data_IF_712028740843
#
_entry.id   IF_712028740843
#
_cell.length_a   1.000
_cell.length_b   1.000
_cell.length_c   1.000
_cell.angle_alpha   90.00
_cell.angle_beta   90.00
_cell.angle_gamma   90.00
#
_symmetry.space_group_name_H-M   'P 1'
#
loop_
_entity.id
_entity.type
_entity.pdbx_description
1 polymer ?
#
# COMPACT_ATOMS: atom_id res chain seq x y z
N UNK A 1 -16.30 -3.13 -12.22
CA UNK A 1 -15.24 -2.16 -13.62
C UNK A 1 -14.11 -1.52 -13.48
N UNK A 2 -13.68 -1.28 -14.63
CA UNK A 2 -12.44 -1.20 -15.19
C UNK A 2 -12.49 0.27 -15.45
N UNK A 3 -11.25 1.35 -15.37
CA UNK A 3 -10.96 2.74 -15.67
C UNK A 3 -9.81 2.68 -16.47
N UNK A 4 -9.31 3.21 -17.54
CA UNK A 4 -8.00 4.04 -17.44
C UNK A 4 -7.28 5.12 -16.70
N UNK A 5 -6.43 4.53 -16.54
CA UNK A 5 -5.80 5.36 -15.23
C UNK A 5 -5.15 6.86 -15.89
N UNK A 6 -5.26 7.28 -16.89
CA UNK A 6 -5.30 8.72 -17.47
C UNK A 6 -6.82 9.28 -17.62
N UNK A 7 -8.17 8.99 -17.50
CA UNK A 7 -8.92 9.08 -17.32
C UNK A 7 -9.65 10.40 -16.43
N UNK A 8 -10.11 11.41 -16.83
CA UNK A 8 -10.23 12.48 -16.45
C UNK A 8 -11.14 12.17 -14.76
N UNK A 9 -12.15 11.25 -15.03
CA UNK A 9 -13.39 10.89 -13.82
C UNK A 9 -12.58 9.91 -13.15
N UNK A 10 -11.32 9.41 -13.09
CA UNK A 10 -10.13 8.36 -12.22
C UNK A 10 -10.69 8.36 -10.52
N UNK A 11 -10.51 10.06 -10.45
CA UNK A 11 -10.26 10.26 -9.43
C UNK A 11 -11.44 10.27 -8.64
N UNK A 12 -12.40 11.12 -9.23
CA UNK A 12 -13.68 11.40 -8.79
C UNK A 12 -14.46 9.67 -8.52
N UNK A 13 -13.92 8.74 -9.46
CA UNK A 13 -14.56 7.37 -8.83
C UNK A 13 -13.96 6.76 -7.86
N UNK A 14 -12.58 6.73 -8.08
CA UNK A 14 -11.72 5.85 -6.33
C UNK A 14 -12.38 6.85 -5.43
N UNK A 15 -12.57 8.08 -5.30
CA UNK A 15 -12.81 8.81 -4.03
C UNK A 15 -14.24 8.52 -3.66
N UNK A 16 -15.24 8.17 -4.55
CA UNK A 16 -16.61 7.94 -4.22
C UNK A 16 -16.48 6.09 -4.21
N UNK A 17 -16.11 5.37 -4.43
CA UNK A 17 -15.58 3.67 -4.36
C UNK A 17 -14.83 3.75 -2.69
N UNK A 18 -14.34 4.43 -2.61
CA UNK A 18 -13.27 4.10 -1.35
C UNK A 18 -14.08 4.93 -0.11
N UNK A 19 -15.30 5.88 -0.41
CA UNK A 19 -15.56 6.91 0.90
C UNK A 19 -16.43 5.78 1.23
N UNK A 20 -17.23 4.59 0.35
CA UNK A 20 -17.87 3.75 1.11
C UNK A 20 -17.71 3.22 2.25
N UNK A 21 -17.91 2.57 3.31
CA UNK A 21 -17.85 1.38 4.02
C UNK A 21 -17.03 0.14 3.35
N UNK A 22 -15.84 -0.26 3.54
CA UNK A 22 -15.35 -1.18 2.61
C UNK A 22 -15.36 -1.59 1.39
N UNK A 23 -15.44 -0.12 0.89
CA UNK A 23 -14.65 -0.30 -0.55
C UNK A 23 -13.37 -0.95 -1.31
N UNK A 24 -12.95 -1.45 -2.06
CA UNK A 24 -11.70 -1.58 -2.74
C UNK A 24 -11.59 -1.78 -3.53
N UNK A 25 -10.24 -1.07 -4.28
CA UNK A 25 -10.27 -0.79 -5.61
C UNK A 25 -8.76 -1.64 -6.05
N UNK A 26 -8.40 -1.64 -7.12
CA UNK A 26 -7.24 -2.54 -7.75
C UNK A 26 -6.64 -0.75 -8.38
N UNK A 27 -5.28 -0.58 -7.88
CA UNK A 27 -4.58 0.50 -8.37
C UNK A 27 -3.16 0.39 -8.93
N UNK A 28 -2.41 1.43 -10.11
CA UNK A 28 -1.36 1.08 -10.16
C UNK A 28 -0.39 1.74 -8.86
N UNK A 29 0.79 0.92 -8.62
CA UNK A 29 1.22 1.80 -7.11
C UNK A 29 2.78 1.98 -7.87
N UNK A 30 3.78 2.58 -7.61
CA UNK A 30 5.22 2.99 -7.58
C UNK A 30 6.19 1.61 -7.66
N UNK A 31 5.20 0.72 -7.45
CA UNK A 31 5.68 -0.73 -7.19
C UNK A 31 5.49 -1.61 -8.11
N UNK A 32 3.73 -1.92 -7.76
CA UNK A 32 3.34 -2.92 -8.34
C UNK A 32 1.99 -2.48 -8.09
N UNK A 33 1.10 -3.31 -9.02
CA UNK A 33 -0.39 -3.13 -8.26
C UNK A 33 -0.98 -3.99 -7.15
N UNK A 34 -1.46 -2.86 -6.82
CA UNK A 34 -2.42 -2.85 -5.47
C UNK A 34 -3.72 -3.04 -4.89
N UNK A 35 -4.04 -4.01 -4.39
CA UNK A 35 -5.25 -3.75 -4.10
C UNK A 35 -5.22 -2.67 -3.02
N UNK A 36 -6.21 -1.86 -2.98
CA UNK A 36 -6.42 -0.61 -1.86
C UNK A 36 -7.47 -0.40 -1.21
N UNK A 37 -8.11 -0.19 -0.12
CA UNK A 37 -9.18 0.07 0.80
C UNK A 37 -8.62 1.29 1.78
N UNK A 38 -9.82 2.08 2.46
CA UNK A 38 -9.40 3.03 3.42
C UNK A 38 -9.29 2.25 5.04
N UNK A 39 -8.40 3.04 5.74
CA UNK A 39 -8.32 2.55 7.17
C UNK A 39 -9.53 3.06 7.85
N UNK A 40 -10.16 2.75 8.58
CA UNK A 40 -10.76 1.52 9.24
C UNK A 40 -11.78 0.89 8.07
N UNK A 41 -11.79 -0.13 7.92
CA UNK A 41 -13.22 -0.15 7.54
C UNK A 41 -13.79 -1.78 6.06
N UNK A 42 -12.01 -1.68 5.03
CA UNK A 42 -12.01 -2.34 3.79
C UNK A 42 -11.24 -3.86 4.58
N UNK A 43 -10.18 -3.69 5.13
CA UNK A 43 -9.35 -4.98 5.82
C UNK A 43 -10.21 -6.33 5.79
N UNK A 44 -11.25 -6.49 6.64
CA UNK A 44 -11.98 -7.96 5.89
C UNK A 44 -12.48 -8.20 4.87
N UNK A 45 -12.61 -7.38 3.24
CA UNK A 45 -12.81 -7.00 2.56
C UNK A 45 -11.80 -8.02 2.28
N UNK A 46 -10.26 -7.11 2.08
CA UNK A 46 -9.39 -7.25 1.19
C UNK A 46 -8.60 -8.90 1.85
N UNK A 47 -8.87 -9.28 2.78
CA UNK A 47 -8.36 -10.45 3.42
C UNK A 47 -9.38 -12.02 2.75
N UNK A 48 -10.27 -11.30 3.01
CA UNK A 48 -11.29 -12.22 1.76
C UNK A 48 -11.18 -12.36 0.39
N UNK A 49 -10.25 -11.36 -0.26
CA UNK A 49 -10.34 -10.91 -1.60
C UNK A 49 -9.30 -12.13 -1.69
N UNK A 50 -7.64 -11.57 -0.84
CA UNK A 50 -6.41 -12.45 -1.17
C UNK A 50 -6.85 -13.89 -0.27
N UNK A 51 -7.83 -14.26 0.42
CA UNK A 51 -7.52 -15.45 1.53
C UNK A 51 -6.35 -15.81 2.02
N UNK A 52 -6.16 -14.76 2.96
CA UNK A 52 -5.53 -14.40 3.28
C UNK A 52 -5.77 -13.85 5.34
N UNK A 53 -5.08 -14.97 6.25
CA UNK A 53 -5.43 -15.21 7.38
C UNK A 53 -5.03 -13.56 7.90
N UNK A 54 -5.70 -13.63 9.90
CA UNK A 54 -5.51 -12.37 10.28
C UNK A 54 -3.75 -11.71 10.89
N UNK A 55 -3.46 -13.03 11.26
CA UNK A 55 -2.00 -12.79 11.81
C UNK A 55 -0.63 -11.67 10.98
N UNK A 56 -1.37 -11.39 9.63
CA UNK A 56 -0.64 -10.83 8.90
C UNK A 56 -1.02 -9.00 8.55
N UNK A 57 -0.75 -8.08 9.35
CA UNK A 57 -1.44 -6.99 9.41
C UNK A 57 -1.03 -6.36 7.48
N UNK A 58 -1.89 -5.09 6.42
CA UNK A 58 -1.23 -5.09 6.21
C UNK A 58 -0.82 -3.62 5.89
N UNK A 59 0.03 -3.22 5.02
CA UNK A 59 0.73 -2.12 4.99
C UNK A 59 -0.12 -0.77 4.86
N UNK A 60 0.13 0.25 5.43
CA UNK A 60 -1.29 1.48 5.30
C UNK A 60 0.00 2.52 4.07
N UNK A 61 -0.64 2.95 3.27
CA UNK A 61 -0.12 4.12 2.39
C UNK A 61 -1.14 5.51 2.90
N UNK A 62 0.29 6.19 3.15
CA UNK A 62 -0.09 7.99 3.78
C UNK A 62 0.44 8.73 2.77
N UNK A 63 -0.45 10.24 2.66
CA UNK A 63 -0.20 11.15 1.85
C UNK A 63 1.34 12.19 2.20
N UNK A 64 1.79 11.46 3.58
CA UNK A 64 3.17 12.49 3.88
C UNK A 64 3.34 12.08 5.19
N UNK A 65 4.79 12.13 5.83
CA UNK A 65 5.21 11.73 6.82
C UNK A 65 4.48 12.55 8.42
N UNK A 66 3.68 13.55 7.95
CA UNK A 66 2.83 13.79 8.79
C UNK A 66 1.46 12.69 9.48
N UNK A 67 1.11 11.86 8.71
CA UNK A 67 0.57 11.10 8.88
C UNK A 67 1.14 10.16 10.14
N UNK A 68 2.51 9.80 10.33
CA UNK A 68 2.83 9.10 11.20
C UNK A 68 2.60 9.48 12.63
N UNK A 69 2.44 10.45 13.03
CA UNK A 69 1.91 11.36 14.36
C UNK A 69 0.41 10.54 14.99
N UNK A 70 -0.09 10.76 14.10
CA UNK A 70 -1.22 10.01 13.85
C UNK A 70 -1.74 8.56 14.80
N UNK A 71 -0.70 8.11 14.09
CA UNK A 71 -0.71 6.23 13.84
C UNK A 71 0.20 5.57 14.41
N UNK A 72 1.41 6.18 14.54
CA UNK A 72 2.44 5.72 15.57
C UNK A 72 3.15 6.37 17.15
N UNK A 73 3.62 5.99 17.81
CA UNK A 73 4.35 6.49 19.28
C UNK A 73 5.64 6.56 19.14
N UNK A 74 6.05 6.32 17.50
CA UNK A 74 7.52 6.84 17.74
C UNK A 74 7.27 7.20 16.06
N UNK A 75 8.24 8.38 15.76
CA UNK A 75 8.80 8.93 14.52
C UNK A 75 9.45 7.55 14.00
N UNK A 76 9.61 7.98 12.63
CA UNK A 76 10.33 6.97 11.55
C UNK A 76 12.14 7.71 11.87
N UNK A 77 13.17 6.47 12.09
CA UNK A 77 14.16 6.44 12.23
C UNK A 77 14.68 7.76 11.03
N UNK A 78 15.32 8.67 11.37
CA UNK A 78 16.04 9.64 10.38
C UNK A 78 16.71 8.81 9.16
N UNK A 79 17.27 7.84 9.74
CA UNK A 79 18.17 7.29 8.88
C UNK A 79 17.12 6.85 7.55
N UNK A 80 16.21 6.16 7.95
CA UNK A 80 14.50 5.32 6.75
C UNK A 80 14.07 6.80 6.20
N UNK A 81 13.88 7.60 7.34
CA UNK A 81 12.63 8.77 6.62
C UNK A 81 13.48 9.46 5.12
N UNK A 82 14.86 9.87 5.15
CA UNK A 82 15.01 10.39 3.70
C UNK A 82 15.08 9.28 2.66
N UNK A 83 14.35 8.20 3.01
CA UNK A 83 14.14 7.11 1.58
C UNK A 83 12.32 7.35 1.34
N UNK A 84 11.51 8.14 1.79
CA UNK A 84 10.62 8.50 1.94
C UNK A 84 10.35 10.24 1.34
N UNK A 85 9.26 10.44 0.08
CA UNK A 85 8.63 9.25 -0.88
C UNK A 85 9.31 8.07 -1.42
N UNK A 86 9.23 6.96 -1.06
CA UNK A 86 9.81 5.94 -2.01
C UNK A 86 8.98 4.18 -2.04
N UNK A 87 10.37 3.27 -2.47
CA UNK A 87 9.76 1.63 -2.24
C UNK A 87 10.31 1.42 -0.76
N UNK A 88 9.92 2.10 0.17
CA UNK A 88 10.43 1.68 2.02
C UNK A 88 9.39 1.67 2.58
N UNK A 89 8.82 1.02 3.23
CA UNK A 89 7.84 0.21 4.33
C UNK A 89 8.49 0.10 5.37
N UNK A 90 8.35 0.96 6.44
CA UNK A 90 8.43 1.37 7.98
C UNK A 90 7.24 0.41 9.05
N UNK A 91 8.01 -0.41 9.78
CA UNK A 91 7.01 -1.12 11.01
C UNK A 91 7.31 -0.17 11.98
N UNK A 92 6.16 0.15 12.49
CA UNK A 92 6.63 1.08 13.38
C UNK A 92 5.32 0.85 15.00
N UNK A 93 5.68 1.12 16.18
CA UNK A 93 4.77 0.86 17.41
C UNK A 93 3.86 1.58 17.05
N UNK A 94 2.41 0.79 16.71
CA UNK A 94 1.15 1.74 16.66
C UNK A 94 0.62 2.27 17.92
N UNK A 95 0.03 3.50 17.87
CA UNK A 95 -1.15 4.64 18.65
C UNK A 95 -2.15 3.33 19.32
N UNK A 96 -3.01 2.72 19.06
CA UNK A 96 -3.39 1.37 19.47
C UNK A 96 -2.88 0.20 20.01
N UNK A 97 -1.96 0.41 20.08
CA UNK A 97 -1.25 -1.14 20.57
C UNK A 97 -0.86 -2.09 19.48
N UNK A 98 0.49 -2.92 19.47
CA UNK A 98 0.93 -3.57 18.79
C UNK A 98 1.51 -2.50 17.56
N UNK A 99 1.70 -3.39 15.89
CA UNK A 99 2.53 -2.72 15.23
C UNK A 99 1.62 -2.02 13.77
N UNK A 100 2.03 -0.46 13.15
CA UNK A 100 1.71 -0.42 11.96
C UNK A 100 2.69 -0.42 11.22
N UNK A 101 2.22 -0.48 10.25
CA UNK A 101 3.44 -0.67 8.60
C UNK A 101 2.93 0.51 7.46
N UNK A 102 3.65 1.66 7.82
CA UNK A 102 3.93 2.74 6.85
C UNK A 102 4.37 3.27 5.88
N UNK A 103 4.22 3.76 4.20
CA UNK A 103 4.47 4.16 3.74
C UNK A 103 3.78 5.33 2.62
N UNK A 104 5.03 6.09 2.40
CA UNK A 104 4.80 7.31 1.74
C UNK A 104 5.01 6.87 0.40
N UNK A 105 4.28 7.05 -0.59
CA UNK A 105 4.65 6.49 -2.04
C UNK A 105 5.39 7.66 -2.86
N UNK A 106 6.38 6.92 -3.60
CA UNK A 106 6.51 8.12 -4.38
C UNK A 106 5.85 7.65 -6.01
N UNK A 107 4.74 8.58 -6.35
CA UNK A 107 3.78 8.03 -7.02
C UNK A 107 2.66 9.94 -7.26
N UNK A 108 2.96 10.60 -8.16
CA UNK A 108 2.04 11.54 -7.98
C UNK A 108 0.50 11.01 -7.99
N UNK A 109 0.05 10.08 -8.93
CA UNK A 109 -1.02 9.37 -8.58
C UNK A 109 -1.62 9.28 -7.35
N UNK A 110 -0.60 8.27 -6.57
CA UNK A 110 -0.75 7.83 -4.97
C UNK A 110 -0.82 9.03 -4.51
N UNK A 111 0.10 10.26 -4.66
CA UNK A 111 -0.01 10.88 -3.84
C UNK A 111 -1.23 12.11 -3.84
N UNK A 112 -1.65 12.14 -4.67
CA UNK A 112 -3.44 12.83 -5.17
C UNK A 112 -4.42 12.33 -4.67
N UNK A 113 -4.19 10.56 -5.05
CA UNK A 113 -5.48 10.21 -4.44
C UNK A 113 -5.34 9.86 -2.79
N UNK A 114 -4.14 9.84 -2.30
CA UNK A 114 -3.95 9.98 -0.42
C UNK A 114 -4.53 11.40 -0.37
N UNK A 115 -4.74 12.81 -0.39
CA UNK A 115 -4.91 13.49 0.12
C UNK A 115 -6.22 14.23 -0.64
N UNK A 116 -6.59 13.52 -1.57
CA UNK A 116 -7.87 13.59 -1.67
C UNK A 116 -9.17 12.50 -1.15
N UNK A 117 -8.67 11.63 -0.56
CA UNK A 117 -9.40 10.91 0.18
C UNK A 117 -9.36 11.05 1.96
N UNK A 118 -8.38 11.74 2.11
CA UNK A 118 -7.53 12.44 3.38
C UNK A 118 -7.62 11.08 4.47
N UNK A 119 -7.30 10.05 4.32
CA UNK A 119 -7.35 8.91 4.98
C UNK A 119 -6.37 7.58 4.37
N UNK A 120 -5.29 7.28 4.98
CA UNK A 120 -4.78 6.04 4.87
C UNK A 120 -5.37 5.09 4.26
N UNK A 121 -4.72 4.47 3.12
CA UNK A 121 -5.03 3.31 2.55
C UNK A 121 -4.62 1.63 2.83
N UNK A 122 -5.49 0.67 3.01
CA UNK A 122 -4.40 -0.60 3.75
C UNK A 122 -4.21 -0.90 1.72
N UNK A 123 -2.96 -1.57 1.56
CA UNK A 123 -2.44 -1.69 0.56
C UNK A 123 -1.71 -2.97 0.72
N UNK A 124 -1.53 -3.72 -0.64
CA UNK A 124 -1.25 -5.21 -0.94
C UNK A 124 -1.05 -5.40 -2.12
N UNK A 125 -0.17 -6.75 -2.45
CA UNK A 125 -0.10 -6.54 -3.64
C UNK A 125 -1.30 -7.66 -4.23
N UNK A 126 -1.59 -7.48 -5.43
CA UNK A 126 -2.36 -8.44 -6.52
C UNK A 126 -2.31 -9.66 -6.89
N UNK A 127 -3.19 -10.56 -6.00
CA UNK A 127 -2.58 -11.82 -6.27
C UNK A 127 -3.53 -12.78 -4.80
N UNK A 128 -3.66 -13.95 -5.39
CA UNK A 128 -4.17 -14.38 -3.83
C UNK A 128 -2.98 -15.07 -3.17
N UNK A 129 -3.17 -15.55 -1.69
CA UNK A 129 -2.05 -15.48 -0.97
C UNK A 129 -1.78 -17.22 -0.98
N UNK A 130 -0.21 -16.59 -0.83
CA UNK A 130 0.92 -17.87 -1.05
C UNK A 130 1.13 -17.71 -2.75
N UNK A 131 0.36 -16.86 -3.80
CA UNK A 131 0.87 -17.29 -5.20
C UNK A 131 1.89 -15.54 -5.08
N UNK A 132 2.44 -15.41 -6.81
CA UNK A 132 3.29 -14.23 -7.26
C UNK A 132 2.17 -12.97 -7.20
N UNK A 133 2.84 -11.80 -7.48
CA UNK A 133 1.44 -10.96 -7.36
C UNK A 133 2.03 -10.95 -9.08
N UNK A 134 0.70 -10.36 -9.26
CA UNK A 134 0.34 -10.32 -10.77
C UNK A 134 0.24 -8.87 -11.24
N UNK A 135 0.71 -8.47 -12.44
CA UNK A 135 1.72 -7.24 -13.27
C UNK A 135 1.48 -7.03 -14.54
N UNK A 136 0.42 -8.44 -15.17
CA UNK A 136 -0.50 -7.92 -16.57
C UNK A 136 -2.21 -7.67 -16.05
N UNK A 137 -2.41 -6.81 -16.51
CA UNK A 137 -3.67 -5.69 -16.81
C UNK A 137 -5.01 -7.11 -17.07
N UNK A 138 -4.63 -7.42 -17.76
CA UNK A 138 -5.35 -8.81 -18.69
C UNK A 138 -5.79 -9.64 -17.18
N UNK A 139 -4.47 -10.19 -16.91
CA UNK A 139 -4.99 -11.06 -15.56
C UNK A 139 -5.42 -10.37 -14.62
N UNK A 140 -5.51 -9.61 -14.23
CA UNK A 140 -5.75 -8.89 -13.22
C UNK A 140 -7.17 -8.37 -13.20
N UNK A 141 -7.47 -8.31 -14.10
CA UNK A 141 -9.02 -7.75 -14.45
C UNK A 141 -9.77 -9.15 -14.41
N UNK A 142 -9.45 -10.71 -15.22
CA UNK A 142 -10.26 -11.60 -15.09
C UNK A 142 -9.90 -12.00 -13.79
N UNK A 143 -8.81 -12.01 -12.72
CA UNK A 143 -8.88 -12.83 -11.72
C UNK A 143 -9.75 -11.76 -10.76
N UNK A 144 -10.09 -10.57 -11.03
CA UNK A 144 -10.27 -9.24 -9.72
C UNK A 144 -11.54 -8.70 -10.00
N UNK A 145 -11.79 -8.62 -11.12
CA UNK A 145 -13.07 -7.36 -11.28
C UNK A 145 -14.16 -7.43 -10.62
N UNK A 146 -14.54 -8.66 -10.63
CA UNK A 146 -15.93 -9.13 -9.71
C UNK A 146 -15.80 -8.60 -8.39
N UNK A 147 -14.98 -8.81 -7.41
CA UNK A 147 -14.37 -8.99 -6.29
C UNK A 147 -14.09 -7.50 -5.71
N UNK A 148 -13.46 -6.73 -6.50
CA UNK A 148 -13.49 -4.81 -6.66
C UNK A 148 -14.33 -4.36 -7.45
N UNK A 149 -14.62 -2.92 -6.22
CA UNK A 149 -15.20 -2.08 -6.99
C UNK A 149 -14.71 -1.58 -8.17
N UNK A 150 -13.29 -1.05 -8.14
CA UNK A 150 -12.71 -0.74 -8.87
C UNK A 150 -11.39 -1.52 -9.97
N UNK A 151 -11.14 -1.60 -10.84
CA UNK A 151 -9.70 -2.00 -11.21
C UNK A 151 -9.42 -0.60 -12.31
N UNK A 152 -8.68 0.17 -12.16
CA UNK A 152 -7.56 1.43 -12.70
C UNK A 152 -6.34 0.78 -13.28
N UNK A 153 -6.92 0.73 -15.07
CA UNK A 153 -5.87 0.48 -15.73
C UNK A 153 -4.79 1.08 -16.50
N UNK A 154 -3.35 0.84 -16.29
CA UNK A 154 -2.10 1.68 -16.36
C UNK A 154 -1.38 0.63 -16.98
N UNK A 155 -1.62 -0.51 -17.87
CA UNK A 155 -1.14 -1.33 -18.13
C UNK A 155 -0.38 -2.10 -18.17
N UNK A 156 0.46 -2.90 -18.60
CA UNK A 156 1.25 -3.88 -17.90
C UNK A 156 2.63 -3.41 -17.08
N UNK A 157 2.75 -3.68 -15.87
CA UNK A 157 3.79 -3.58 -15.02
C UNK A 157 5.03 -4.37 -14.75
N UNK A 158 5.83 -4.31 -16.24
CA UNK A 158 6.90 -5.89 -15.71
C UNK A 158 7.75 -5.36 -14.84
N UNK A 159 8.44 -6.25 -15.01
CA UNK A 159 10.14 -6.30 -13.96
C UNK A 159 9.91 -5.57 -12.10
N UNK A 160 8.26 -5.24 -11.66
CA UNK A 160 8.14 -4.14 -10.34
C UNK A 160 8.30 -5.56 -9.10
N UNK A 161 9.21 -4.84 -8.95
CA UNK A 161 9.26 -5.26 -7.25
C UNK A 161 8.95 -4.96 -6.21
N UNK A 162 8.12 -5.33 -5.31
CA UNK A 162 7.90 -4.60 -4.02
C UNK A 162 8.63 -3.97 -2.97
N UNK A 163 7.88 -3.16 -2.11
CA UNK A 163 8.72 -1.80 -1.18
C UNK A 163 9.94 -3.18 -0.24
N UNK A 164 10.97 -2.44 -0.30
CA UNK A 164 11.47 -3.25 0.69
C UNK A 164 10.63 -2.78 2.78
N UNK A 165 10.45 -3.95 3.35
CA UNK A 165 10.04 -3.61 4.54
C UNK A 165 11.07 -3.80 5.76
N UNK A 166 11.22 -2.98 6.43
CA UNK A 166 12.24 -2.24 7.64
C UNK A 166 10.93 -2.64 9.14
N UNK A 167 11.43 -3.56 9.87
CA UNK A 167 11.18 -3.69 11.69
C UNK A 167 11.93 -2.46 12.22
N UNK A 168 11.33 -1.14 12.42
CA UNK A 168 11.96 -0.17 13.42
C UNK A 168 11.14 -0.50 15.09
N UNK A 169 10.47 -1.12 15.19
CA UNK A 169 10.26 -1.90 16.84
C UNK A 169 11.03 -2.18 17.48
N UNK A 170 12.53 -2.64 16.60
CA UNK A 170 13.76 -2.95 17.60
C UNK A 170 15.33 -2.75 17.37
N UNK A 171 16.42 -2.62 18.03
CA UNK A 171 17.43 -2.10 17.64
C UNK A 171 18.22 -3.30 17.52
N UNK A 172 19.58 -3.13 16.72
CA UNK A 172 19.53 -2.63 15.61
C UNK A 172 18.12 -2.91 15.12
N UNK A 173 17.78 -2.18 13.64
CA UNK A 173 16.70 -2.25 12.39
C UNK A 173 16.70 -3.43 11.85
N UNK A 174 15.95 -4.07 11.42
CA UNK A 174 15.91 -4.91 10.52
C UNK A 174 14.66 -5.71 9.70
N UNK A 175 15.35 -5.63 8.81
CA UNK A 175 14.96 -5.65 7.17
C UNK A 175 13.96 -6.99 7.47
N UNK A 176 12.62 -6.92 7.06
CA UNK A 176 11.58 -8.29 7.08
C UNK A 176 11.46 -8.45 5.83
N UNK A 177 11.56 -8.01 4.79
CA UNK A 177 11.48 -7.88 3.54
C UNK A 177 12.70 -7.30 2.68
N UNK A 178 13.41 -7.77 1.85
CA UNK A 178 13.87 -6.90 1.10
C UNK A 178 13.39 -6.99 -0.21
N UNK A 179 13.19 -5.78 -0.98
CA UNK A 179 12.43 -5.04 -2.25
C UNK A 179 13.51 -4.32 -2.89
N UNK A 180 11.96 -3.20 -3.67
CA UNK A 180 13.43 -2.72 -4.83
C UNK A 180 14.11 -1.10 -4.21
N UNK A 181 14.00 -1.49 -2.68
CA UNK A 181 15.41 -0.19 -2.45
C UNK A 181 16.08 -1.33 -1.42
N UNK A 182 17.40 -1.39 -1.80
CA UNK A 182 18.50 -1.54 -0.88
C UNK A 182 19.10 -0.34 -0.17
N UNK A 183 19.10 -0.96 1.02
CA UNK A 183 19.69 -0.24 2.53
C UNK A 183 20.83 -0.40 2.45
N UNK A 184 21.79 0.86 2.83
CA UNK A 184 22.81 0.77 3.53
C UNK A 184 23.09 0.10 4.51
N UNK A 185 24.28 -0.52 5.05
CA UNK A 185 24.40 -1.91 6.44
C UNK A 185 24.38 0.09 7.76
N UNK A 186 24.59 0.90 7.36
CA UNK A 186 24.55 1.90 8.22
C UNK A 186 23.56 2.98 8.59
N UNK A 187 21.98 2.44 7.23
CA UNK A 187 20.84 2.80 7.76
C UNK A 187 19.78 2.03 8.51
N UNK A 188 20.82 1.06 9.16
CA UNK A 188 20.44 0.27 10.22
C UNK A 188 20.40 -0.20 11.72
N UNK A 189 21.51 0.96 11.77
CA UNK A 189 22.25 1.19 13.17
C UNK A 189 21.15 1.73 14.07
#
# INVERSE_FOLDING_TARGET
MVIAADSPEVFGLLRNRLAVGGGVAIIPCDTIYGIVGTVPGSEDRIRRIKGRGEDKPFLQLVAGVDWVTRLATAPVPSTLEKHWPGPLTVILPALGGGTVALRVPDSLFLRELLTAVDRPLYSTSVNRAGQAPLWQIADIVEGFEDVVDLVVDAGDLPGSVPSTIVDATCSPLRIVRQGALALPPDDLL
#
